data_IF_854358310695
#
_entry.id   IF_854358310695
#
_cell.length_a   1.000
_cell.length_b   1.000
_cell.length_c   1.000
_cell.angle_alpha   90.00
_cell.angle_beta   90.00
_cell.angle_gamma   90.00
#
_symmetry.space_group_name_H-M   'P 1'
#
loop_
_entity.id
_entity.type
_entity.pdbx_description
1 polymer ?
#
# COMPACT_ATOMS: atom_id res chain seq x y z
N UNK A 1 7.48 -14.52 21.79
CA UNK A 1 7.25 -13.15 21.33
C UNK A 1 6.06 -14.07 19.87
N UNK A 2 4.87 -13.25 19.76
CA UNK A 2 4.13 -13.96 18.55
C UNK A 2 4.59 -13.57 17.47
N UNK A 3 4.92 -14.43 16.71
CA UNK A 3 5.23 -14.50 15.59
C UNK A 3 3.91 -14.13 14.65
N UNK A 4 3.80 -12.89 13.81
CA UNK A 4 2.35 -12.36 13.59
C UNK A 4 2.55 -12.40 12.31
N UNK A 5 1.98 -13.06 11.69
CA UNK A 5 1.21 -12.95 10.46
C UNK A 5 1.06 -11.75 9.85
N UNK A 6 2.74 -12.36 8.25
CA UNK A 6 3.43 -11.17 7.97
C UNK A 6 2.56 -10.12 7.52
N UNK A 7 2.67 -8.98 8.04
CA UNK A 7 1.81 -7.73 7.67
C UNK A 7 1.91 -7.70 5.95
N UNK A 8 1.17 -7.33 5.27
CA UNK A 8 1.12 -7.04 3.86
C UNK A 8 1.62 -5.98 3.46
N UNK A 9 2.96 -5.34 2.59
CA UNK A 9 3.38 -4.37 2.68
C UNK A 9 3.33 -3.90 1.18
N UNK A 10 2.90 -2.59 0.85
CA UNK A 10 2.51 -2.12 -0.54
C UNK A 10 4.10 -1.20 -0.50
N UNK A 11 5.14 -1.35 -1.61
CA UNK A 11 6.09 -0.29 -1.99
C UNK A 11 5.54 0.39 -3.01
N UNK A 12 5.80 2.20 -2.86
CA UNK A 12 5.15 2.65 -3.67
C UNK A 12 3.40 3.18 -3.24
N UNK A 13 3.16 4.79 -3.48
CA UNK A 13 2.18 5.26 -3.59
C UNK A 13 1.50 5.99 -4.76
N UNK A 14 2.06 5.04 -5.85
CA UNK A 14 1.95 5.75 -6.84
C UNK A 14 0.37 4.93 -7.28
N UNK A 15 -0.41 4.96 -8.85
CA UNK A 15 -1.43 4.29 -9.29
C UNK A 15 -1.37 2.78 -9.27
N UNK A 16 -0.29 2.43 -9.13
CA UNK A 16 -0.53 1.17 -9.40
C UNK A 16 -0.15 0.13 -7.65
N UNK A 17 0.15 0.91 -6.87
CA UNK A 17 0.31 0.64 -5.57
C UNK A 17 -0.91 0.90 -4.42
N UNK A 18 -1.63 2.31 -4.90
CA UNK A 18 -2.79 1.94 -4.32
C UNK A 18 -4.19 1.59 -4.99
N UNK A 19 -4.07 1.04 -6.32
CA UNK A 19 -5.07 0.12 -6.30
C UNK A 19 -4.60 -1.18 -5.91
N UNK A 20 -3.22 -1.94 -5.85
CA UNK A 20 -3.39 -3.04 -5.04
C UNK A 20 -3.57 -3.07 -3.77
N UNK A 21 -3.27 -1.93 -2.92
CA UNK A 21 -3.60 -1.74 -1.54
C UNK A 21 -4.94 -1.96 -1.36
N UNK A 22 -5.90 -1.01 -2.05
CA UNK A 22 -7.31 -1.02 -2.50
C UNK A 22 -8.40 -2.61 -3.14
N UNK A 23 -7.51 -3.17 -3.46
CA UNK A 23 -8.07 -4.73 -3.97
C UNK A 23 -7.61 -5.87 -2.91
N UNK A 24 -6.80 -5.91 -2.31
CA UNK A 24 -6.20 -6.53 -0.92
C UNK A 24 -6.90 -5.72 0.14
N UNK A 25 -7.40 -4.46 0.83
CA UNK A 25 -8.24 -4.18 1.36
C UNK A 25 -9.87 -4.54 1.31
N UNK A 26 -10.21 -4.77 -0.41
CA UNK A 26 -11.79 -5.13 -0.25
C UNK A 26 -11.78 -6.57 -0.33
N UNK A 27 -10.21 -7.42 -0.22
CA UNK A 27 -10.36 -8.74 0.22
C UNK A 27 -10.22 -8.59 1.45
N UNK A 28 -10.30 -8.15 2.05
CA UNK A 28 -10.73 -8.32 3.94
C UNK A 28 -9.09 -8.20 4.49
N UNK A 29 -7.83 -7.70 3.66
CA UNK A 29 -6.66 -7.72 4.23
C UNK A 29 -6.11 -6.30 4.58
N UNK A 30 -5.35 -6.69 5.58
CA UNK A 30 -4.69 -4.99 5.94
C UNK A 30 -3.31 -4.21 5.60
N UNK A 31 -3.52 -4.19 4.69
CA UNK A 31 -2.22 -3.36 3.77
C UNK A 31 -1.65 -1.95 4.20
N UNK A 32 -0.56 -2.36 4.47
CA UNK A 32 0.22 -1.12 5.09
C UNK A 32 0.94 -0.33 3.61
N UNK A 33 0.73 1.13 3.22
CA UNK A 33 1.36 1.04 1.85
C UNK A 33 2.63 1.95 2.44
N UNK A 34 3.67 2.15 1.76
CA UNK A 34 5.01 3.25 1.79
C UNK A 34 5.18 3.62 1.00
N UNK A 35 5.23 5.37 0.64
CA UNK A 35 5.91 6.07 -0.37
C UNK A 35 6.95 6.54 0.45
N UNK A 36 7.98 7.08 -0.75
CA UNK A 36 8.84 7.63 -0.68
C UNK A 36 9.02 9.40 -0.03
N UNK A 37 7.64 9.50 -1.18
CA UNK A 37 7.17 11.12 -1.10
C UNK A 37 6.27 11.39 -0.03
N UNK A 38 6.51 12.64 0.04
CA UNK A 38 5.51 13.21 0.89
C UNK A 38 4.19 13.61 0.60
N UNK A 39 3.73 13.08 -0.31
CA UNK A 39 2.45 12.91 -1.36
C UNK A 39 2.48 11.69 -1.79
N UNK A 40 1.12 10.95 -1.91
CA UNK A 40 0.77 9.99 -3.08
C UNK A 40 0.35 10.21 -4.84
N UNK A 41 0.09 9.26 -5.30
CA UNK A 41 0.03 9.75 -6.78
C UNK A 41 1.21 9.02 -7.75
N UNK A 42 2.56 8.77 -7.43
CA UNK A 42 3.97 9.28 -8.43
C UNK A 42 3.19 9.91 -9.29
N UNK A 43 3.72 9.35 -10.46
CA UNK A 43 4.10 10.03 -11.75
C UNK A 43 2.52 10.88 -12.06
N UNK A 44 1.73 10.58 -11.21
CA UNK A 44 0.31 11.87 -11.33
C UNK A 44 0.70 12.40 -10.27
N UNK A 45 0.54 13.92 -10.71
CA UNK A 45 0.60 15.68 -9.88
C UNK A 45 -0.53 16.71 -10.90
N UNK A 46 -0.87 17.46 -10.21
CA UNK A 46 -1.78 17.95 -10.61
C UNK A 46 -1.28 19.50 -9.85
#
# INVERSE_FOLDING_TARGET
MRDRSLGLIVIGGGIAGLFAAFELRRQGHEPLVLEAQDRVGGRVHT
#
